data_IF_304355185170
#
_entry.id   IF_304355185170
#
_cell.length_a   1.000
_cell.length_b   1.000
_cell.length_c   1.000
_cell.angle_alpha   90.00
_cell.angle_beta   90.00
_cell.angle_gamma   90.00
#
_symmetry.space_group_name_H-M   'P 1'
#
loop_
_entity.id
_entity.type
_entity.pdbx_description
1 polymer ?
#
# COMPACT_ATOMS: atom_id res chain seq x y z
N UNK A 1 13.30 -0.23 -16.24
CA UNK A 1 11.73 -0.82 -16.59
C UNK A 1 10.90 0.30 -17.51
N UNK A 2 10.62 -0.57 -19.05
CA UNK A 2 10.10 0.25 -19.84
C UNK A 2 8.62 0.50 -18.76
N UNK A 3 8.20 1.67 -19.04
CA UNK A 3 6.38 2.22 -18.66
C UNK A 3 5.68 1.41 -19.21
N UNK A 4 5.41 1.66 -20.35
CA UNK A 4 4.55 0.87 -21.10
C UNK A 4 4.41 -0.94 -20.45
N UNK A 5 5.41 -1.30 -20.45
CA UNK A 5 5.73 -2.95 -19.60
C UNK A 5 4.88 -2.93 -18.52
N UNK A 6 4.57 -1.82 -17.57
CA UNK A 6 3.68 -2.03 -16.64
C UNK A 6 2.27 -1.96 -16.85
N UNK A 7 1.84 -0.70 -17.80
CA UNK A 7 0.72 -0.58 -17.50
C UNK A 7 0.42 -1.83 -18.75
N UNK A 8 0.58 -2.38 -19.49
CA UNK A 8 0.43 -3.75 -20.05
C UNK A 8 -0.22 -4.77 -19.17
N UNK A 9 0.42 -4.84 -18.22
CA UNK A 9 0.75 -5.76 -16.83
C UNK A 9 -0.87 -5.62 -16.04
N UNK A 10 -0.85 -4.12 -16.08
CA UNK A 10 -2.16 -4.01 -14.99
C UNK A 10 -3.35 -4.00 -15.68
N UNK A 11 -3.54 -3.78 -17.26
CA UNK A 11 -4.50 -3.46 -18.30
C UNK A 11 -4.73 -5.40 -18.42
N UNK A 12 -3.99 -6.20 -18.36
CA UNK A 12 -4.29 -7.91 -18.88
C UNK A 12 -4.84 -8.26 -17.31
N UNK A 13 -4.23 -8.18 -15.81
CA UNK A 13 -4.57 -8.29 -14.89
C UNK A 13 -6.17 -7.72 -14.46
N UNK A 14 -6.37 -6.35 -15.33
CA UNK A 14 -7.85 -5.33 -14.62
C UNK A 14 -8.61 -5.92 -15.53
N UNK A 15 -8.56 -6.60 -17.09
CA UNK A 15 -9.42 -7.42 -18.08
C UNK A 15 -9.92 -8.38 -17.57
N UNK A 16 -8.71 -9.63 -16.60
CA UNK A 16 -9.40 -10.49 -15.82
C UNK A 16 -10.14 -10.43 -14.80
N UNK A 17 -9.96 -9.81 -14.34
CA UNK A 17 -10.99 -8.99 -12.51
C UNK A 17 -11.66 -8.39 -13.00
N UNK A 18 -12.36 -7.33 -14.38
CA UNK A 18 -13.39 -7.57 -14.49
C UNK A 18 -14.44 -8.28 -14.90
N UNK A 19 -13.58 -8.90 -15.88
CA UNK A 19 -14.81 -10.67 -16.33
C UNK A 19 -15.06 -11.43 -15.22
N UNK A 20 -13.71 -11.65 -14.31
CA UNK A 20 -14.66 -12.68 -13.07
C UNK A 20 -15.24 -12.05 -12.56
N UNK A 21 -15.06 -10.37 -11.88
CA UNK A 21 -16.41 -9.94 -11.56
C UNK A 21 -17.99 -9.95 -12.09
N UNK A 22 -17.67 -9.93 -13.60
CA UNK A 22 -18.91 -9.49 -14.52
C UNK A 22 -19.32 -11.15 -13.99
N UNK A 23 -18.52 -12.32 -14.57
CA UNK A 23 -18.92 -13.58 -14.85
C UNK A 23 -19.50 -14.26 -13.21
N UNK A 24 -19.01 -13.64 -12.22
CA UNK A 24 -20.12 -13.92 -10.26
C UNK A 24 -21.21 -13.27 -10.51
N UNK A 25 -20.93 -11.50 -10.92
CA UNK A 25 -21.96 -10.79 -10.85
C UNK A 25 -23.28 -11.38 -11.59
N UNK A 26 -23.32 -12.00 -12.53
CA UNK A 26 -24.17 -12.67 -13.53
C UNK A 26 -24.47 -14.03 -13.06
N UNK A 27 -23.64 -14.91 -11.72
CA UNK A 27 -23.75 -15.74 -11.77
C UNK A 27 -24.78 -16.33 -10.75
N UNK A 28 -25.13 -17.25 -10.13
CA UNK A 28 -26.11 -18.28 -9.41
C UNK A 28 -26.39 -17.22 -7.94
N UNK A 29 -25.05 -16.47 -7.72
CA UNK A 29 -24.82 -15.97 -6.57
C UNK A 29 -25.72 -14.46 -6.88
N UNK A 30 -25.73 -13.72 -7.68
CA UNK A 30 -26.99 -12.83 -8.10
C UNK A 30 -28.17 -13.15 -8.37
N UNK A 31 -28.56 -14.64 -8.64
CA UNK A 31 -30.38 -15.39 -8.72
C UNK A 31 -30.55 -15.93 -7.45
N UNK A 32 -29.87 -15.90 -6.46
CA UNK A 32 -30.39 -15.47 -4.87
C UNK A 32 -31.74 -14.66 -5.00
N UNK A 33 -32.91 -15.29 -4.44
CA UNK A 33 -33.84 -14.54 -3.89
C UNK A 33 -33.50 -13.52 -2.33
N UNK A 34 -32.29 -13.68 -2.31
CA UNK A 34 -31.79 -13.30 -1.23
C UNK A 34 -31.76 -11.20 -1.54
N UNK A 35 -32.48 -10.78 -0.51
CA UNK A 35 -32.44 -9.29 -1.08
C UNK A 35 -31.09 -8.51 -0.43
N UNK A 36 -30.10 -9.05 -0.05
CA UNK A 36 -28.64 -8.86 0.09
C UNK A 36 -27.96 -8.78 -0.83
N UNK A 37 -26.78 -7.82 -1.17
CA UNK A 37 -25.98 -7.65 -2.22
C UNK A 37 -25.16 -9.18 -2.21
N UNK A 38 -25.36 -10.04 -2.07
CA UNK A 38 -24.53 -11.32 -1.94
C UNK A 38 -23.04 -11.31 -2.78
N UNK A 39 -23.51 -10.89 -4.14
CA UNK A 39 -22.37 -11.20 -5.30
C UNK A 39 -21.09 -10.26 -5.08
N UNK A 40 -21.66 -9.03 -4.76
CA UNK A 40 -20.85 -7.93 -4.41
C UNK A 40 -19.79 -8.29 -2.84
N UNK A 41 -20.92 -8.64 -2.14
CA UNK A 41 -20.52 -8.75 -0.67
C UNK A 41 -18.96 -10.09 -0.60
N UNK A 42 -19.68 -11.46 -1.24
CA UNK A 42 -18.50 -12.04 -1.73
C UNK A 42 -17.38 -12.03 -2.97
N UNK A 43 -17.77 -11.49 -3.67
CA UNK A 43 -16.59 -10.34 -4.70
C UNK A 43 -15.27 -9.60 -3.56
N UNK A 44 -16.07 -8.75 -3.04
CA UNK A 44 -15.54 -7.98 -1.94
C UNK A 44 -14.34 -8.69 -0.98
N UNK A 45 -15.29 -9.65 -0.24
CA UNK A 45 -14.40 -10.43 0.73
C UNK A 45 -13.48 -11.10 0.07
N UNK A 46 -13.39 -12.18 -0.61
CA UNK A 46 -12.48 -12.90 -1.12
C UNK A 46 -11.43 -12.16 -2.01
N UNK A 47 -11.72 -11.00 -2.47
CA UNK A 47 -10.97 -10.07 -3.44
C UNK A 47 -9.85 -9.41 -2.13
N UNK A 48 -10.21 -9.41 -0.69
CA UNK A 48 -9.70 -8.77 0.52
C UNK A 48 -8.52 -10.06 0.64
N UNK A 49 -9.51 -11.14 1.28
CA UNK A 49 -8.35 -11.93 1.18
C UNK A 49 -7.15 -12.79 0.11
N UNK A 50 -7.54 -12.58 -1.19
CA UNK A 50 -5.95 -12.91 -2.17
C UNK A 50 -5.39 -11.78 -1.71
N UNK A 51 -5.79 -10.03 -1.98
CA UNK A 51 -4.87 -9.39 -1.65
C UNK A 51 -3.95 -9.58 -0.27
N UNK A 52 -4.34 -9.75 0.79
CA UNK A 52 -3.52 -9.96 2.16
C UNK A 52 -2.61 -11.49 1.78
N UNK A 53 -3.28 -12.16 0.91
CA UNK A 53 -2.34 -13.59 0.92
C UNK A 53 -1.22 -13.28 -0.11
N UNK A 54 -1.88 -12.48 -1.23
CA UNK A 54 -0.61 -12.45 -2.12
C UNK A 54 0.51 -11.55 -2.16
N UNK A 55 0.20 -10.25 -1.44
CA UNK A 55 1.01 -8.95 -1.00
C UNK A 55 1.75 -9.58 0.04
N UNK A 56 1.21 -10.32 0.76
CA UNK A 56 2.75 -10.50 2.08
C UNK A 56 3.31 -12.15 1.19
N UNK A 57 2.96 -12.97 0.69
CA UNK A 57 3.60 -13.89 -0.58
C UNK A 57 4.16 -13.05 -1.01
N UNK A 58 4.48 -12.35 -1.88
CA UNK A 58 5.47 -12.02 -2.89
C UNK A 58 6.45 -10.48 -2.22
N UNK A 59 6.01 -10.12 -0.68
CA UNK A 59 6.77 -9.57 -0.01
C UNK A 59 7.90 -10.03 0.77
N UNK A 60 7.08 -11.53 1.88
CA UNK A 60 7.73 -11.54 2.93
C UNK A 60 8.34 -13.36 2.32
N UNK A 61 8.02 -13.96 1.21
CA UNK A 61 8.24 -15.53 0.75
C UNK A 61 9.09 -15.48 -0.41
N UNK A 62 8.23 -14.78 -1.43
CA UNK A 62 8.76 -15.42 -2.39
C UNK A 62 9.56 -14.03 -3.46
N UNK A 63 10.02 -13.84 -4.18
CA UNK A 63 10.99 -12.97 -4.80
C UNK A 63 9.53 -12.89 -6.25
N UNK A 64 8.56 -11.83 -6.60
CA UNK A 64 8.21 -12.02 -7.19
C UNK A 64 8.00 -10.72 -8.11
N UNK A 65 8.65 -10.81 -10.10
CA UNK A 65 8.31 -9.89 -10.75
C UNK A 65 7.67 -8.54 -10.28
N UNK A 66 8.23 -7.15 -10.37
CA UNK A 66 7.52 -6.32 -10.46
C UNK A 66 6.30 -6.21 -11.45
N UNK A 67 6.00 -7.03 -12.26
CA UNK A 67 5.25 -6.87 -13.43
C UNK A 67 3.76 -7.57 -12.84
N UNK A 68 4.11 -8.86 -12.61
CA UNK A 68 3.67 -9.66 -12.07
C UNK A 68 2.64 -9.40 -10.37
N UNK A 69 3.26 -8.70 -9.74
CA UNK A 69 2.66 -7.83 -8.46
C UNK A 69 1.86 -6.82 -9.24
N UNK A 70 1.87 -5.88 -10.03
CA UNK A 70 1.15 -5.03 -10.68
C UNK A 70 -0.04 -6.05 -11.26
N UNK A 71 0.19 -6.47 -11.93
CA UNK A 71 -0.81 -7.22 -12.61
C UNK A 71 -1.85 -8.23 -11.80
N UNK A 72 -1.31 -8.68 -10.98
CA UNK A 72 -2.26 -9.17 -9.81
C UNK A 72 -3.07 -8.62 -8.81
N UNK A 73 -1.90 -7.32 -8.00
CA UNK A 73 -2.65 -6.36 -6.70
C UNK A 73 -3.30 -5.21 -7.65
N UNK A 74 -2.88 -4.72 -8.22
CA UNK A 74 -3.53 -3.26 -9.02
C UNK A 74 -4.48 -3.63 -10.46
N UNK A 75 -3.72 -4.43 -10.99
CA UNK A 75 -4.69 -5.15 -12.12
C UNK A 75 -6.21 -5.73 -11.91
N UNK A 76 -6.31 -7.20 -11.65
CA UNK A 76 -6.86 -8.28 -11.25
C UNK A 76 -7.60 -7.83 -9.80
N UNK A 77 -7.23 -7.87 -8.86
CA UNK A 77 -7.70 -7.42 -7.65
C UNK A 77 -8.25 -6.15 -7.52
N UNK A 78 -7.90 -5.33 -8.13
CA UNK A 78 -8.25 -3.63 -8.19
C UNK A 78 -9.83 -3.56 -9.32
N UNK A 79 -9.71 -4.25 -10.26
CA UNK A 79 -11.09 -4.80 -11.18
C UNK A 79 -12.09 -5.62 -10.95
N UNK A 80 -11.16 -7.09 -10.24
CA UNK A 80 -12.24 -7.67 -9.09
C UNK A 80 -13.42 -7.57 -8.05
N UNK A 81 -12.64 -6.28 -7.55
CA UNK A 81 -13.41 -5.89 -6.08
C UNK A 81 -14.27 -4.24 -6.66
N UNK A 82 -14.62 -4.48 -5.83
CA UNK A 82 -15.86 -3.29 -6.30
C UNK A 82 -16.20 -2.68 -5.08
N UNK A 83 -16.03 -1.26 -5.28
CA UNK A 83 -16.41 -0.13 -3.86
C UNK A 83 -17.82 0.43 -4.45
N UNK A 84 -17.38 1.33 -5.96
CA UNK A 84 -18.73 1.92 -6.42
C UNK A 84 -19.73 0.95 -6.63
N UNK A 85 -19.87 -0.40 -6.60
CA UNK A 85 -21.21 -1.19 -6.62
C UNK A 85 -21.91 -1.24 -5.39
N UNK A 86 -20.82 -1.57 -4.34
CA UNK A 86 -21.07 -1.72 -3.19
C UNK A 86 -21.95 -0.60 -2.50
N UNK A 87 -21.24 0.57 -3.16
CA UNK A 87 -22.03 2.16 -2.57
C UNK A 87 -23.55 1.87 -3.16
N UNK A 88 -23.56 2.08 -4.49
CA UNK A 88 -25.25 1.70 -5.67
C UNK A 88 -25.60 1.02 -4.89
N UNK A 89 -25.23 -0.38 -4.55
CA UNK A 89 -26.49 -1.65 -3.92
C UNK A 89 -26.56 -0.76 -2.68
N UNK A 90 -26.45 -0.05 -1.31
CA UNK A 90 -26.49 0.31 -0.20
C UNK A 90 -27.59 1.63 -0.26
N UNK A 91 -26.79 2.88 -1.14
CA UNK A 91 -27.83 3.59 -1.82
C UNK A 91 -29.12 3.28 -2.13
N UNK A 92 -29.59 2.18 -2.88
CA UNK A 92 -30.97 1.59 -3.21
C UNK A 92 -31.47 0.75 -1.83
N UNK A 93 -30.54 0.44 -1.57
CA UNK A 93 -31.33 -0.38 -0.45
C UNK A 93 -32.39 0.90 0.84
N UNK A 94 -31.16 1.79 1.08
CA UNK A 94 -31.81 3.25 1.60
C UNK A 94 -32.70 3.50 1.02
N UNK A 95 -32.95 3.73 -0.42
CA UNK A 95 -33.94 4.16 -1.03
C UNK A 95 -35.29 3.69 -1.09
N UNK A 96 -35.41 2.14 -0.80
CA UNK A 96 -36.41 0.99 -0.54
C UNK A 96 -36.85 0.80 0.77
N UNK A 97 -36.24 1.71 1.41
CA UNK A 97 -36.53 1.78 2.96
C UNK A 97 -36.31 0.67 3.69
N UNK A 98 -34.90 -0.15 2.99
CA UNK A 98 -34.29 -1.02 3.82
C UNK A 98 -33.19 -1.08 4.91
N UNK A 99 -33.38 0.06 5.43
CA UNK A 99 -32.54 0.06 6.21
C UNK A 99 -31.45 -0.79 6.89
N UNK A 100 -32.19 -2.25 7.84
CA UNK A 100 -31.61 -2.92 7.96
C UNK A 100 -30.11 -3.28 7.22
N UNK A 101 -30.44 -3.74 6.30
CA UNK A 101 -29.86 -4.38 5.47
C UNK A 101 -28.69 -3.75 4.25
N UNK A 102 -28.99 -2.04 4.35
CA UNK A 102 -27.92 -1.22 3.99
C UNK A 102 -27.00 -1.58 5.00
N UNK A 103 -27.81 -1.29 6.90
CA UNK A 103 -26.87 -1.38 7.62
C UNK A 103 -26.11 -2.49 7.45
N UNK A 104 -26.49 -3.86 7.15
CA UNK A 104 -25.77 -4.56 7.54
C UNK A 104 -25.02 -4.64 6.35
N UNK A 105 -25.11 -4.70 4.87
CA UNK A 105 -24.26 -4.52 4.13
C UNK A 105 -22.69 -3.95 4.19
N UNK A 106 -23.05 -2.81 5.10
CA UNK A 106 -22.22 -1.54 4.86
C UNK A 106 -21.08 -2.29 6.19
N UNK A 107 -21.69 -2.81 7.48
CA UNK A 107 -20.76 -2.86 8.30
C UNK A 107 -20.68 -4.67 8.04
N UNK A 108 -20.83 -5.74 7.33
CA UNK A 108 -20.19 -6.68 7.75
C UNK A 108 -19.13 -6.57 5.74
N UNK A 109 -19.51 -5.96 5.33
CA UNK A 109 -18.53 -5.64 4.36
C UNK A 109 -16.89 -5.30 5.01
N UNK A 110 -17.14 -4.42 5.55
CA UNK A 110 -16.05 -3.57 6.51
C UNK A 110 -15.20 -4.97 7.42
N UNK A 111 -16.59 -5.45 8.02
CA UNK A 111 -15.96 -6.09 9.08
C UNK A 111 -15.21 -7.69 8.60
N UNK A 112 -15.84 -8.07 7.84
CA UNK A 112 -15.48 -9.63 7.44
C UNK A 112 -14.25 -9.25 6.01
N UNK A 113 -14.60 -8.13 5.70
CA UNK A 113 -13.45 -7.79 4.39
C UNK A 113 -11.93 -7.85 5.04
N UNK A 114 -11.90 -6.67 6.37
CA UNK A 114 -10.84 -6.92 7.13
C UNK A 114 -10.47 -8.04 7.52
N UNK A 115 -11.23 -8.88 7.83
CA UNK A 115 -10.81 -10.76 8.83
C UNK A 115 -10.29 -10.82 7.20
N UNK A 116 -10.75 -11.04 6.41
CA UNK A 116 -10.16 -11.62 5.07
C UNK A 116 -9.28 -11.14 5.00
N UNK A 117 -8.60 -10.04 4.61
CA UNK A 117 -7.03 -9.95 4.67
C UNK A 117 -6.25 -10.20 5.65
N UNK A 118 -6.42 -9.98 7.00
CA UNK A 118 -5.74 -10.66 7.74
C UNK A 118 -5.69 -12.36 8.03
N UNK A 119 -6.75 -12.36 7.31
CA UNK A 119 -6.59 -14.48 7.28
C UNK A 119 -5.87 -14.40 5.85
N UNK A 120 -5.68 -13.50 5.02
CA UNK A 120 -4.85 -13.93 3.80
C UNK A 120 -3.47 -13.62 4.50
N UNK A 121 -3.48 -12.74 5.24
CA UNK A 121 -1.67 -12.43 5.77
C UNK A 121 -1.19 -13.99 6.36
N UNK A 122 -2.25 -14.14 7.41
CA UNK A 122 -1.72 -14.99 8.24
C UNK A 122 -1.73 -16.88 7.54
N UNK A 123 -2.49 -16.86 6.72
CA UNK A 123 -2.50 -18.01 5.56
C UNK A 123 -0.76 -18.03 4.97
N UNK A 124 -0.56 -16.88 4.62
CA UNK A 124 -0.09 -16.73 3.25
C UNK A 124 1.83 -16.87 4.60
N UNK A 125 1.90 -16.53 5.70
CA UNK A 125 2.45 -16.65 6.58
C UNK A 125 3.17 -18.44 7.28
N UNK A 126 1.78 -19.12 6.79
CA UNK A 126 1.72 -20.54 7.59
C UNK A 126 2.48 -21.37 6.68
N UNK A 127 2.27 -20.92 4.97
CA UNK A 127 3.56 -21.89 4.26
C UNK A 127 4.68 -21.75 4.26
N UNK A 128 4.73 -23.10 5.45
CA UNK A 128 6.45 -23.40 5.35
C UNK A 128 6.40 -23.94 4.08
N UNK A 129 8.09 -23.64 3.71
CA UNK A 129 8.01 -23.98 2.62
C UNK A 129 9.05 -23.02 1.69
N UNK A 130 8.44 -22.02 1.61
CA UNK A 130 8.98 -21.31 0.31
C UNK A 130 10.11 -20.14 1.00
N UNK A 131 11.26 -20.62 0.74
CA UNK A 131 12.59 -20.23 1.26
C UNK A 131 12.59 -18.45 1.18
N UNK A 132 12.93 -17.79 2.32
CA UNK A 132 13.39 -16.14 2.36
C UNK A 132 14.80 -15.93 1.55
N UNK A 133 13.83 -15.65 0.20
CA UNK A 133 15.08 -14.61 -0.39
C UNK A 133 15.82 -13.72 0.23
N UNK A 134 16.84 -13.83 1.14
CA UNK A 134 17.46 -12.95 2.06
C UNK A 134 17.23 -11.53 1.68
N UNK A 135 16.82 -10.88 2.77
CA UNK A 135 16.50 -9.61 3.20
C UNK A 135 17.76 -8.91 2.86
N UNK A 136 18.64 -9.06 2.26
CA UNK A 136 19.81 -8.37 2.33
C UNK A 136 19.93 -6.80 1.72
N UNK A 137 18.93 -6.68 0.59
CA UNK A 137 18.51 -4.99 0.74
C UNK A 137 17.94 -4.16 1.66
N UNK A 138 17.12 -5.07 2.89
CA UNK A 138 16.18 -4.28 3.78
C UNK A 138 17.09 -4.07 5.26
N UNK A 139 17.92 -5.20 5.59
CA UNK A 139 18.98 -4.93 6.31
C UNK A 139 20.64 -4.32 6.30
N UNK A 140 20.78 -4.14 4.93
CA UNK A 140 21.64 -2.65 4.12
C UNK A 140 21.18 -1.70 4.58
N UNK A 141 19.69 -1.89 4.03
CA UNK A 141 19.02 -0.29 4.40
C UNK A 141 19.16 0.09 5.33
N UNK A 142 18.69 -0.71 6.39
CA UNK A 142 18.96 -0.29 7.85
C UNK A 142 20.35 -0.07 8.43
N UNK A 143 21.71 -0.68 8.31
CA UNK A 143 22.84 0.02 8.69
C UNK A 143 22.81 0.93 7.86
N UNK A 144 22.74 1.23 6.57
CA UNK A 144 22.69 2.49 6.52
C UNK A 144 21.80 3.66 6.81
N UNK A 145 20.90 3.61 7.61
CA UNK A 145 20.11 4.50 7.89
C UNK A 145 20.68 4.60 9.58
N UNK A 146 21.21 3.55 9.94
CA UNK A 146 21.34 3.49 11.55
C UNK A 146 22.96 4.05 11.67
N UNK A 147 23.26 4.23 10.61
CA UNK A 147 24.72 5.06 10.34
C UNK A 147 24.68 6.74 10.31
N UNK A 148 23.14 6.95 9.85
CA UNK A 148 22.77 8.40 10.14
C UNK A 148 22.19 8.56 11.55
N UNK A 149 22.16 7.81 12.27
CA UNK A 149 21.79 8.53 14.33
C UNK A 149 22.70 10.03 14.12
N UNK A 150 22.05 11.06 14.60
CA UNK A 150 22.19 12.46 14.99
C UNK A 150 22.84 12.72 16.32
N UNK A 151 22.61 11.33 17.20
CA UNK A 151 23.27 10.71 18.58
C UNK A 151 24.93 11.07 18.30
N UNK A 152 25.22 11.03 17.37
CA UNK A 152 27.15 10.86 17.35
C UNK A 152 27.54 12.12 17.11
N UNK A 153 26.92 13.16 15.97
CA UNK A 153 26.96 14.70 15.75
C UNK A 153 27.39 15.27 16.97
N UNK A 154 26.60 15.06 18.34
CA UNK A 154 26.49 15.41 19.34
C UNK A 154 28.01 15.34 20.49
N UNK A 155 28.46 14.79 20.00
CA UNK A 155 30.23 14.65 20.41
C UNK A 155 31.29 15.14 19.67
N UNK A 156 30.72 15.60 18.36
CA UNK A 156 31.83 16.43 18.17
C UNK A 156 31.75 18.00 18.32
N UNK A 157 30.72 18.97 18.58
CA UNK A 157 29.90 19.84 18.66
C UNK A 157 31.20 20.35 19.91
N UNK A 158 31.18 19.18 20.95
CA UNK A 158 31.39 19.83 22.25
C UNK A 158 33.19 20.21 21.97
N UNK A 159 33.64 19.64 20.95
CA UNK A 159 35.30 19.88 20.80
C UNK A 159 35.63 21.25 20.12
N UNK A 160 34.50 21.93 19.58
CA UNK A 160 34.72 23.24 18.90
C UNK A 160 34.58 24.17 19.76
N UNK A 161 34.21 24.16 20.82
CA UNK A 161 33.70 25.17 22.09
C UNK A 161 35.55 25.34 22.87
N UNK A 162 36.22 24.29 22.43
CA UNK A 162 37.67 24.62 23.71
C UNK A 162 38.65 24.93 22.16
N UNK A 163 38.88 26.20 22.61
CA UNK A 163 40.54 26.81 22.10
C UNK A 163 40.65 26.92 20.95
N UNK A 164 40.82 28.42 20.58
CA UNK A 164 42.22 28.95 19.77
C UNK A 164 41.85 29.62 18.46
N UNK A 165 40.38 29.64 17.51
CA UNK A 165 40.08 30.41 16.35
C UNK A 165 38.85 31.23 16.59
N UNK A 166 38.88 32.20 17.82
CA UNK A 166 38.09 33.43 17.79
C UNK A 166 38.80 34.56 18.32
N UNK A 167 39.58 34.87 18.05
CA UNK A 167 40.36 36.31 18.03
C UNK A 167 41.43 37.03 17.05
N UNK A 168 40.45 37.04 15.60
CA UNK A 168 41.58 38.26 14.51
C UNK A 168 40.85 38.41 13.47
N UNK A 169 39.27 39.22 13.94
CA UNK A 169 38.42 39.41 12.90
C UNK A 169 37.26 40.45 13.49
N UNK A 170 37.77 41.56 14.85
CA UNK A 170 36.96 42.47 14.72
C UNK A 170 38.14 43.44 15.60
N UNK A 171 38.82 44.39 15.14
CA UNK A 171 39.62 45.34 15.49
C UNK A 171 40.41 46.30 13.92
N UNK A 172 40.12 46.85 13.08
CA UNK A 172 39.93 48.76 13.55
C UNK A 172 39.78 48.70 12.23
N UNK A 173 39.32 50.53 11.67
CA UNK A 173 38.51 51.21 11.75
C UNK A 173 38.10 51.31 10.17
N UNK A 174 36.86 52.04 10.25
CA UNK A 174 36.44 52.95 9.00
C UNK A 174 37.12 54.58 9.52
N UNK A 175 37.90 54.99 8.54
CA UNK A 175 37.64 56.05 7.59
C UNK A 175 38.81 56.87 6.69
N UNK A 176 38.56 57.63 5.83
CA UNK A 176 37.91 57.91 4.87
C UNK A 176 38.77 58.69 3.77
N UNK A 177 38.42 59.08 2.37
CA UNK A 177 38.49 60.31 1.35
C UNK A 177 39.88 60.68 0.41
N UNK A 178 39.54 60.92 -0.71
CA UNK A 178 40.14 61.84 -1.53
C UNK A 178 40.86 60.56 -2.69
N UNK A 179 41.09 60.81 -3.64
CA UNK A 179 40.55 61.98 -4.46
C UNK A 179 41.21 61.49 -6.40
N UNK A 180 40.14 61.73 -7.22
CA UNK A 180 41.05 61.98 -8.82
C UNK A 180 42.25 61.01 -9.20
N UNK A 181 41.31 60.58 -10.63
CA UNK A 181 41.95 60.45 -11.88
C UNK A 181 40.77 60.09 -12.78
#
# INVERSE_FOLDING_TARGET
MDTLTKYLAVAAGGALGAMFRYFLGGSLLARTAAPFPTATFVINVTGSFIIGFFLTLATERINVSPHLRLAIAVGFVGAYTTFSTFEWETAKLIEERRYLLATLNVTLSFIVGFVAVCGGIIAARKLEGVPVTDNASYSQFRMLADTRDPAQTRGAERDIQDSSIIKLNEQIPDEPTDAIS
#
